data_IF_545399644985
#
_entry.id   IF_545399644985
#
_cell.length_a   1.000
_cell.length_b   1.000
_cell.length_c   1.000
_cell.angle_alpha   90.00
_cell.angle_beta   90.00
_cell.angle_gamma   90.00
#
_symmetry.space_group_name_H-M   'P 1'
#
loop_
_entity.id
_entity.type
_entity.pdbx_description
1 polymer ?
#
# COMPACT_ATOMS: atom_id res chain seq x y z
N UNK A 1 -13.32 -4.80 0.39
CA UNK A 1 -14.00 -4.37 1.81
C UNK A 1 -14.02 -2.51 1.54
N UNK A 2 -12.93 -1.88 0.88
CA UNK A 2 -12.59 -0.96 0.86
C UNK A 2 -13.85 0.24 0.04
N UNK A 3 -14.17 -0.78 -0.70
CA UNK A 3 -15.55 0.23 -1.63
C UNK A 3 -16.93 0.32 -0.71
N UNK A 4 -17.11 -0.30 0.22
CA UNK A 4 -17.94 -1.03 0.97
C UNK A 4 -17.91 0.21 1.80
N UNK A 5 -16.88 0.83 2.46
CA UNK A 5 -16.44 1.94 3.25
C UNK A 5 -16.59 2.99 2.83
N UNK A 6 -16.16 3.77 1.56
CA UNK A 6 -16.25 4.30 0.70
C UNK A 6 -17.77 5.05 0.58
N UNK A 7 -18.76 3.77 -0.48
CA UNK A 7 -20.00 4.10 -0.19
C UNK A 7 -21.12 4.34 0.90
N UNK A 8 -20.05 4.01 2.05
CA UNK A 8 -20.94 4.73 3.51
C UNK A 8 -20.65 6.09 3.72
N UNK A 9 -19.81 6.30 2.70
CA UNK A 9 -19.64 8.31 2.81
C UNK A 9 -19.30 9.02 4.33
N UNK A 10 -18.50 8.22 5.38
CA UNK A 10 -18.26 8.39 6.65
C UNK A 10 -16.67 8.85 6.96
N UNK A 11 -16.12 8.87 6.04
CA UNK A 11 -14.57 9.31 6.02
C UNK A 11 -13.84 9.60 5.05
N UNK A 12 -13.02 10.56 4.45
CA UNK A 12 -12.77 11.23 3.42
C UNK A 12 -11.15 10.55 2.78
N UNK A 13 -10.87 9.34 3.94
CA UNK A 13 -9.93 8.49 3.35
C UNK A 13 -9.80 7.26 3.98
N UNK A 14 -9.63 6.13 3.72
CA UNK A 14 -9.54 4.53 3.94
C UNK A 14 -8.41 4.70 3.75
N UNK A 15 -7.46 3.75 4.89
CA UNK A 15 -6.18 3.56 5.01
C UNK A 15 -6.77 1.64 5.07
N UNK A 16 -6.07 0.89 3.99
CA UNK A 16 -5.63 -0.37 4.03
C UNK A 16 -4.80 -1.04 4.11
N UNK A 17 -4.59 -1.74 5.33
CA UNK A 17 -3.35 -2.39 6.19
C UNK A 17 -3.73 -3.85 6.21
N UNK A 18 -2.67 -4.45 5.95
CA UNK A 18 -2.15 -5.77 5.93
C UNK A 18 -2.34 -6.05 7.50
N UNK A 19 -2.03 -7.50 7.97
CA UNK A 19 -2.24 -7.75 9.23
C UNK A 19 -1.20 -7.79 9.86
N UNK A 20 0.12 -8.46 9.58
CA UNK A 20 1.25 -8.10 9.42
C UNK A 20 1.82 -6.67 9.64
N UNK A 21 1.54 -6.02 9.68
CA UNK A 21 1.94 -4.45 9.91
C UNK A 21 1.82 -3.93 11.65
N UNK A 22 2.69 -3.07 11.89
CA UNK A 22 2.70 -1.96 13.08
C UNK A 22 3.03 -0.69 12.87
N UNK A 23 1.82 -0.04 13.61
CA UNK A 23 2.45 1.34 13.17
C UNK A 23 3.09 1.53 14.82
N UNK A 24 4.46 2.04 13.88
CA UNK A 24 5.21 2.25 15.22
C UNK A 24 5.26 3.90 15.58
N UNK A 25 5.12 4.64 14.82
CA UNK A 25 4.97 6.36 15.35
C UNK A 25 3.80 6.88 15.46
N UNK A 26 3.64 6.61 17.00
CA UNK A 26 1.95 7.51 17.42
C UNK A 26 1.62 8.84 17.69
N UNK A 27 3.01 9.29 17.60
CA UNK A 27 3.02 11.05 17.58
C UNK A 27 2.80 11.35 16.07
N UNK A 28 2.56 10.75 14.94
CA UNK A 28 2.08 11.10 13.80
C UNK A 28 0.98 10.69 13.43
N UNK A 29 0.05 11.72 12.42
CA UNK A 29 -1.05 11.18 12.41
C UNK A 29 -1.09 11.09 10.83
N UNK A 30 -1.83 10.15 10.54
CA UNK A 30 -2.15 9.51 8.97
C UNK A 30 -2.47 10.80 8.15
N UNK A 31 -3.38 12.02 8.52
CA UNK A 31 -3.45 12.64 7.77
C UNK A 31 -1.98 13.76 7.63
N UNK A 32 -1.44 13.83 8.41
CA UNK A 32 0.24 14.11 8.00
C UNK A 32 1.07 13.76 7.11
N UNK A 33 1.01 12.01 6.90
CA UNK A 33 1.42 11.13 5.92
C UNK A 33 0.69 11.89 4.75
N UNK A 34 -0.31 11.42 4.35
CA UNK A 34 -0.99 12.16 2.87
C UNK A 34 -1.15 13.51 2.84
N UNK A 35 -1.00 14.37 3.36
CA UNK A 35 -0.64 15.71 3.22
C UNK A 35 0.69 16.14 2.52
N UNK A 36 2.17 15.28 3.03
CA UNK A 36 3.15 15.31 3.05
C UNK A 36 2.94 14.72 1.43
N UNK A 37 2.78 13.80 1.49
CA UNK A 37 3.27 12.97 0.07
C UNK A 37 1.86 13.42 -1.16
N UNK A 38 0.68 14.60 -1.01
CA UNK A 38 0.13 14.87 -1.58
C UNK A 38 0.80 16.38 -2.01
N UNK A 39 1.67 17.04 -1.23
CA UNK A 39 2.60 18.17 -1.01
C UNK A 39 3.37 18.43 -2.52
N UNK A 40 3.85 17.19 -2.89
CA UNK A 40 4.87 17.04 -4.57
C UNK A 40 3.93 16.74 -5.21
N UNK A 41 3.14 16.97 -5.26
CA UNK A 41 1.97 16.51 -6.72
C UNK A 41 1.20 18.06 -7.51
N UNK A 42 1.19 18.08 -8.39
CA UNK A 42 1.07 19.43 -8.56
C UNK A 42 -1.00 19.78 -9.01
N UNK A 43 -1.20 18.63 -8.81
CA UNK A 43 -2.93 17.95 -8.74
C UNK A 43 -3.36 17.47 -7.40
N UNK A 44 -3.06 17.85 -6.66
CA UNK A 44 -3.17 16.73 -5.29
C UNK A 44 -4.71 16.71 -5.34
N UNK A 45 -5.85 17.37 -5.72
CA UNK A 45 -7.46 16.76 -5.56
C UNK A 45 -7.83 16.04 -6.82
N UNK A 46 -6.66 15.67 -7.93
CA UNK A 46 -7.36 14.96 -8.60
C UNK A 46 -6.62 13.38 -8.05
N UNK A 47 -5.63 13.19 -6.95
CA UNK A 47 -5.12 12.09 -6.34
C UNK A 47 -5.84 11.33 -5.35
N UNK A 48 -6.59 10.11 -5.90
CA UNK A 48 -7.35 9.09 -4.74
C UNK A 48 -6.58 7.92 -4.13
N UNK A 49 -5.73 7.32 -4.57
CA UNK A 49 -4.52 6.22 -4.71
C UNK A 49 -3.31 7.04 -4.06
N UNK A 50 -2.73 6.46 -2.56
CA UNK A 50 -1.35 6.66 -2.72
C UNK A 50 -1.25 5.38 -2.08
N UNK A 51 0.11 4.44 -3.53
CA UNK A 51 0.72 3.08 -3.25
C UNK A 51 1.86 3.28 -3.63
N UNK A 52 2.73 2.37 -3.29
CA UNK A 52 3.88 1.94 -2.89
C UNK A 52 4.23 1.16 -3.90
N UNK A 53 5.63 1.13 -4.54
CA UNK A 53 6.34 -0.31 -4.76
C UNK A 53 7.34 -1.18 -3.51
N UNK A 54 7.66 -1.95 -3.94
CA UNK A 54 8.76 -2.78 -3.28
C UNK A 54 9.85 -3.00 -4.45
N UNK A 55 10.77 -4.42 -4.09
CA UNK A 55 11.70 -4.73 -5.56
C UNK A 55 10.56 -5.38 -6.16
N UNK A 56 9.28 -5.67 -5.75
CA UNK A 56 9.03 -6.80 -6.91
C UNK A 56 7.61 -6.33 -7.83
N UNK A 57 7.54 -4.45 -7.69
CA UNK A 57 6.82 -3.70 -8.24
C UNK A 57 5.45 -3.49 -6.94
N UNK A 58 3.84 -2.89 -7.78
CA UNK A 58 3.20 -2.66 -6.66
C UNK A 58 3.23 -3.16 -5.16
N UNK A 59 2.81 -2.62 -3.91
CA UNK A 59 2.25 -3.75 -2.91
C UNK A 59 1.18 -3.19 -2.48
N UNK A 60 0.21 -3.77 -2.21
CA UNK A 60 -0.92 -3.75 -1.95
C UNK A 60 -1.93 -3.92 -0.84
N UNK A 61 -0.39 -4.16 0.39
CA UNK A 61 -1.01 -4.78 2.05
C UNK A 61 -0.69 -3.47 2.30
N UNK A 62 0.10 -2.54 1.76
CA UNK A 62 -0.41 -0.91 2.67
C UNK A 62 -0.93 0.43 1.58
N UNK A 63 -2.28 0.61 1.04
CA UNK A 63 -2.17 1.97 0.38
C UNK A 63 -3.10 2.47 1.06
N UNK A 64 -3.40 3.81 0.64
CA UNK A 64 -4.77 5.35 1.43
C UNK A 64 -5.48 5.36 -0.12
N UNK A 65 -6.61 5.52 -0.15
CA UNK A 65 -7.52 5.55 -0.90
C UNK A 65 -8.66 6.36 -0.12
N UNK A 66 -8.93 7.36 -1.05
CA UNK A 66 -9.85 8.55 -1.36
C UNK A 66 -11.45 7.93 -1.20
N UNK A 67 -12.21 8.48 -0.42
CA UNK A 67 -13.57 8.46 -0.26
C UNK A 67 -13.73 9.14 -1.22
N UNK A 68 -13.78 8.80 -2.65
CA UNK A 68 -14.52 9.41 -3.60
C UNK A 68 -15.14 8.51 -4.99
N UNK A 69 -15.96 8.83 -5.51
CA UNK A 69 -16.78 8.15 -6.82
C UNK A 69 -16.17 7.45 -7.93
N UNK A 70 -14.59 8.24 -7.77
CA UNK A 70 -13.71 8.03 -8.85
C UNK A 70 -12.63 6.80 -8.51
N UNK A 71 -12.47 6.81 -6.66
CA UNK A 71 -11.88 5.89 -6.30
C UNK A 71 -12.79 4.10 -6.78
N UNK A 72 -13.66 4.22 -6.82
CA UNK A 72 -15.08 3.48 -7.15
C UNK A 72 -14.84 2.97 -8.33
N UNK A 73 -14.59 3.88 -9.63
CA UNK A 73 -14.12 3.32 -10.65
C UNK A 73 -13.18 2.65 -10.74
N UNK A 74 -12.38 3.22 -9.86
CA UNK A 74 -11.01 2.47 -10.44
C UNK A 74 -10.52 1.30 -9.77
N UNK A 75 -11.46 1.17 -8.47
CA UNK A 75 -11.38 -0.15 -8.04
C UNK A 75 -12.38 -1.43 -8.92
N UNK A 76 -12.90 -0.91 -9.97
CA UNK A 76 -14.01 -1.46 -10.41
C UNK A 76 -13.37 -1.56 -11.43
N UNK A 77 -12.56 -1.09 -12.25
CA UNK A 77 -11.25 -1.55 -13.18
C UNK A 77 -10.03 -2.45 -12.99
N UNK A 78 -9.81 -2.17 -12.04
CA UNK A 78 -9.07 -3.08 -11.30
C UNK A 78 -9.25 -4.57 -11.34
N UNK A 79 -10.37 -4.70 -10.68
CA UNK A 79 -11.35 -6.02 -11.00
C UNK A 79 -12.03 -6.53 -13.00
N UNK A 80 -11.41 -5.53 -13.15
CA UNK A 80 -12.28 -5.87 -14.62
C UNK A 80 -11.00 -6.46 -15.57
N UNK A 81 -9.40 -5.61 -14.86
CA UNK A 81 -8.17 -6.39 -15.64
C UNK A 81 -7.93 -7.44 -15.13
N UNK A 82 -8.19 -7.97 -13.81
CA UNK A 82 -8.11 -9.22 -13.43
C UNK A 82 -9.32 -10.57 -14.15
N UNK A 83 -10.23 -10.02 -14.16
CA UNK A 83 -11.34 -10.59 -15.24
C UNK A 83 -10.49 -11.25 -16.29
N UNK A 84 -10.59 -10.03 -17.17
CA UNK A 84 -9.95 -9.89 -18.56
C UNK A 84 -8.66 -10.65 -18.44
N UNK A 85 -7.70 -10.72 -17.83
CA UNK A 85 -5.89 -11.70 -17.68
C UNK A 85 -6.51 -13.13 -17.72
N UNK A 86 -7.67 -13.76 -16.81
CA UNK A 86 -8.24 -14.22 -16.37
C UNK A 86 -8.55 -15.05 -17.69
N UNK A 87 -9.62 -14.29 -18.06
CA UNK A 87 -10.31 -15.04 -19.30
C UNK A 87 -9.16 -15.38 -20.36
N UNK A 88 -8.32 -14.66 -20.73
CA UNK A 88 -7.07 -14.18 -22.09
C UNK A 88 -6.12 -15.68 -21.42
N UNK A 89 -5.46 -15.85 -20.49
CA UNK A 89 -4.49 -16.61 -19.78
C UNK A 89 -4.67 -17.76 -19.60
N UNK A 90 -6.00 -17.88 -18.78
CA UNK A 90 -6.21 -19.07 -17.91
C UNK A 90 -5.57 -18.69 -16.23
N UNK A 91 -4.92 -17.78 -16.05
CA UNK A 91 -4.11 -17.65 -14.85
C UNK A 91 -4.56 -16.24 -13.90
N UNK A 92 -5.03 -16.85 -12.74
CA UNK A 92 -5.81 -15.87 -11.92
C UNK A 92 -4.60 -14.82 -11.43
N UNK A 93 -4.77 -13.85 -11.35
CA UNK A 93 -3.98 -13.19 -10.86
C UNK A 93 -4.32 -12.56 -9.18
N UNK A 94 -3.16 -12.48 -8.53
CA UNK A 94 -4.11 -12.02 -7.04
C UNK A 94 -4.31 -9.95 -7.16
N UNK A 95 -4.66 -9.61 -6.36
CA UNK A 95 -5.13 -8.63 -5.76
C UNK A 95 -4.12 -7.38 -6.67
N UNK A 96 -2.84 -7.79 -5.67
CA UNK A 96 -1.94 -6.98 -6.04
C UNK A 96 -1.17 -6.97 -7.57
N UNK A 97 -1.23 -7.93 -7.96
CA UNK A 97 -0.90 -8.30 -9.71
C UNK A 97 -1.75 -7.49 -10.83
N UNK A 98 -2.95 -7.66 -10.29
CA UNK A 98 -4.59 -7.26 -10.72
C UNK A 98 -4.02 -5.64 -10.71
N UNK A 99 -3.55 -5.23 -9.73
CA UNK A 99 -3.97 -3.79 -9.28
C UNK A 99 -2.46 -3.09 -10.09
N UNK A 100 -1.68 -3.62 -10.06
CA UNK A 100 -0.10 -3.62 -10.59
C UNK A 100 -0.20 -3.16 -12.48
N UNK A 101 -0.74 -4.68 -12.83
CA UNK A 101 -1.19 -4.23 -14.38
C UNK A 101 -1.70 -3.30 -14.55
N UNK A 102 -3.38 -2.79 -14.02
CA UNK A 102 -3.80 -1.65 -13.90
C UNK A 102 -3.34 -0.42 -13.93
N UNK A 103 -2.30 -0.18 -12.98
CA UNK A 103 -1.80 1.39 -13.19
C UNK A 103 -0.84 1.61 -14.03
N UNK A 104 -0.20 0.50 -15.17
CA UNK A 104 0.91 0.39 -16.10
C UNK A 104 0.14 0.53 -17.36
N UNK A 105 -1.67 0.44 -17.38
CA UNK A 105 -1.83 0.56 -18.24
C UNK A 105 -2.31 2.52 -18.98
N UNK A 106 -2.61 2.36 -19.87
CA UNK A 106 -3.30 3.67 -20.47
C UNK A 106 -4.48 3.87 -20.02
N UNK A 107 -4.86 3.39 -19.08
CA UNK A 107 -6.21 3.78 -18.63
C UNK A 107 -6.15 5.16 -18.12
N UNK A 108 -6.76 6.24 -18.29
CA UNK A 108 -6.98 7.66 -17.76
C UNK A 108 -7.25 7.59 -16.00
N UNK A 109 -7.85 6.61 -15.73
CA UNK A 109 -8.24 6.25 -14.12
C UNK A 109 -6.73 5.88 -13.31
N UNK A 110 -5.78 4.99 -13.94
CA UNK A 110 -4.60 5.12 -13.50
C UNK A 110 -3.99 6.04 -12.86
N UNK A 111 -3.91 7.89 -13.26
CA UNK A 111 -3.42 8.80 -13.26
C UNK A 111 -4.20 9.24 -11.86
N UNK A 112 -5.06 8.75 -11.60
CA UNK A 112 -5.53 8.87 -9.62
C UNK A 112 -4.76 8.45 -8.85
N UNK A 113 -3.60 7.56 -9.18
CA UNK A 113 -2.93 6.89 -8.18
C UNK A 113 -1.38 7.43 -8.18
N UNK A 114 -0.88 7.83 -7.04
CA UNK A 114 0.84 8.38 -6.92
C UNK A 114 1.38 7.37 -6.15
N UNK A 115 2.45 7.29 -6.86
CA UNK A 115 3.57 6.41 -6.07
C UNK A 115 4.15 6.92 -5.33
N UNK A 116 4.09 6.93 -4.07
CA UNK A 116 5.13 7.10 -2.86
C UNK A 116 5.98 6.58 -2.35
N UNK A 117 6.95 7.07 -1.76
CA UNK A 117 8.24 6.19 -1.30
C UNK A 117 7.49 5.38 -0.66
N UNK A 118 8.22 4.25 -0.25
CA UNK A 118 7.77 2.72 0.39
C UNK A 118 7.82 3.41 1.87
N UNK A 119 8.74 3.94 2.32
CA UNK A 119 8.86 4.11 4.04
C UNK A 119 7.91 5.14 4.30
N UNK A 120 6.84 5.66 3.07
CA UNK A 120 5.52 6.95 4.03
C UNK A 120 4.68 6.24 4.54
N UNK A 121 4.38 4.86 3.92
CA UNK A 121 3.37 4.39 4.60
C UNK A 121 3.17 2.41 4.46
N UNK A 122 4.38 2.61 4.02
CA UNK A 122 4.82 1.16 3.42
C UNK A 122 6.32 0.35 4.23
N UNK A 123 6.96 0.91 4.74
CA UNK A 123 7.99 -0.01 5.15
C UNK A 123 9.00 -0.64 5.59
N UNK A 124 9.70 -1.34 4.78
CA UNK A 124 10.12 -3.03 5.16
C UNK A 124 10.82 -2.84 6.25
N UNK A 125 11.52 -4.21 6.87
CA UNK A 125 12.37 -3.88 8.33
C UNK A 125 13.54 -4.27 7.35
N UNK A 126 14.63 -4.16 7.73
CA UNK A 126 15.95 -5.04 7.16
C UNK A 126 15.93 -6.54 6.85
N UNK A 127 15.52 -6.97 7.87
CA UNK A 127 15.12 -8.42 7.81
C UNK A 127 14.52 -8.85 6.51
N UNK A 128 13.66 -8.42 6.00
CA UNK A 128 12.85 -8.27 4.70
C UNK A 128 14.02 -7.93 3.04
N UNK A 129 14.40 -7.17 3.22
CA UNK A 129 15.84 -6.32 2.44
C UNK A 129 14.77 -6.54 1.59
N UNK A 130 13.63 -6.01 1.20
CA UNK A 130 12.62 -5.43 -0.38
C UNK A 130 12.26 -4.44 -0.64
N UNK A 131 13.47 -3.56 -1.24
CA UNK A 131 13.04 -1.85 -0.81
C UNK A 131 12.57 -1.65 -2.38
N UNK A 132 12.25 -0.20 -2.41
CA UNK A 132 11.88 0.23 -3.79
C UNK A 132 13.23 0.90 -4.36
N UNK A 133 13.01 1.87 -5.28
CA UNK A 133 13.85 2.70 -5.64
C UNK A 133 15.11 3.84 -5.16
N UNK A 134 14.72 3.90 -3.99
CA UNK A 134 15.32 4.45 -3.15
C UNK A 134 16.00 3.59 -2.01
N UNK A 135 15.77 2.36 -1.74
CA UNK A 135 16.82 1.32 -1.43
C UNK A 135 16.60 1.62 0.54
N UNK A 136 15.64 2.56 1.13
CA UNK A 136 15.35 2.82 1.84
C UNK A 136 15.09 1.50 3.09
N UNK A 137 15.10 1.29 4.26
CA UNK A 137 14.81 0.36 5.04
C UNK A 137 14.06 1.24 6.30
N UNK A 138 12.83 0.43 6.59
CA UNK A 138 12.69 1.29 7.40
C UNK A 138 13.37 1.55 9.02
N UNK A 139 13.29 2.57 10.06
CA UNK A 139 14.11 3.02 11.09
C UNK A 139 13.13 4.05 11.73
N UNK A 140 13.64 3.65 12.77
CA UNK A 140 12.85 4.01 14.40
C UNK A 140 12.44 6.03 14.26
N UNK A 141 11.38 6.30 14.32
CA UNK A 141 10.57 7.29 14.00
C UNK A 141 9.66 6.99 12.90
N UNK A 142 9.70 6.34 11.93
CA UNK A 142 8.83 6.17 10.85
C UNK A 142 7.75 5.75 11.06
N UNK A 143 6.50 6.19 10.12
CA UNK A 143 5.27 5.73 10.95
C UNK A 143 4.74 4.28 11.28
N UNK A 144 5.17 3.07 9.92
CA UNK A 144 4.58 2.18 9.94
C UNK A 144 5.90 1.05 9.38
N UNK A 145 5.72 -0.33 10.31
CA UNK A 145 6.60 -1.22 9.27
C UNK A 145 5.79 -2.37 9.01
N UNK A 146 6.04 -2.72 7.78
CA UNK A 146 5.21 -3.77 7.72
C UNK A 146 5.94 -5.00 7.51
N UNK A 147 6.05 -6.19 7.37
CA UNK A 147 6.51 -7.75 7.77
C UNK A 147 5.98 -8.31 6.41
N UNK A 148 5.98 -7.80 5.45
CA UNK A 148 5.36 -8.72 3.81
C UNK A 148 6.08 -9.59 3.56
N UNK A 149 5.94 -10.91 3.59
CA UNK A 149 6.55 -11.94 3.26
C UNK A 149 7.25 -12.53 4.35
N UNK A 150 7.62 -12.24 5.94
CA UNK A 150 8.57 -12.51 6.91
C UNK A 150 8.73 -13.99 6.84
N UNK A 151 7.91 -14.68 6.61
CA UNK A 151 7.54 -16.01 6.33
C UNK A 151 9.01 -17.01 5.04
N UNK A 152 9.69 -16.28 4.25
CA UNK A 152 10.30 -16.59 3.38
C UNK A 152 12.00 -15.46 3.50
N UNK A 153 11.97 -15.25 4.80
CA UNK A 153 13.18 -13.99 4.98
C UNK A 153 13.87 -14.37 6.44
N UNK A 154 12.97 -14.82 7.24
CA UNK A 154 12.93 -15.05 8.81
C UNK A 154 12.91 -16.35 9.33
N UNK A 155 14.07 -16.92 9.96
CA UNK A 155 13.57 -18.64 10.06
C UNK A 155 13.06 -18.86 11.37
N UNK A 156 12.36 -19.51 11.63
CA UNK A 156 11.43 -20.03 13.02
C UNK A 156 10.02 -20.53 12.76
N UNK A 157 9.58 -20.67 13.86
CA UNK A 157 7.44 -21.17 13.59
C UNK A 157 6.80 -20.23 13.49
N UNK A 158 7.33 -18.70 13.69
CA UNK A 158 6.56 -17.25 13.88
C UNK A 158 7.14 -16.18 13.49
N UNK A 159 7.50 -16.19 11.51
CA UNK A 159 8.25 -15.17 11.47
C UNK A 159 7.93 -13.66 11.63
N UNK A 160 6.44 -13.75 11.05
CA UNK A 160 5.72 -12.05 11.76
C UNK A 160 5.99 -11.78 13.30
N UNK A 161 5.63 -12.90 13.78
CA UNK A 161 5.29 -12.20 15.58
C UNK A 161 6.67 -12.05 16.13
N UNK A 162 7.63 -13.26 15.87
CA UNK A 162 9.31 -12.43 15.49
C UNK A 162 9.43 -11.45 15.48
N UNK A 163 9.48 -10.87 14.11
CA UNK A 163 9.64 -9.39 13.99
C UNK A 163 8.26 -8.21 14.46
N UNK A 164 7.07 -8.77 14.51
CA UNK A 164 6.23 -8.17 15.65
C UNK A 164 7.25 -8.04 16.80
N UNK A 165 7.13 -8.36 17.28
CA UNK A 165 8.13 -8.57 19.11
C UNK A 165 9.30 -7.60 19.06
N UNK A 166 10.09 -7.91 17.98
CA UNK A 166 11.92 -7.30 17.61
C UNK A 166 11.45 -5.78 17.32
N UNK A 167 10.14 -5.41 16.64
CA UNK A 167 9.67 -3.88 16.64
C UNK A 167 8.54 -3.15 17.57
N UNK A 168 8.13 -3.75 18.53
CA UNK A 168 7.04 -3.30 19.48
C UNK A 168 8.51 -2.40 20.68
N UNK A 169 9.31 -2.39 20.37
CA UNK A 169 10.71 -1.86 21.54
C UNK A 169 10.99 -0.58 20.63
N UNK A 170 10.16 -0.16 19.96
CA UNK A 170 10.56 0.83 18.94
C UNK A 170 9.19 1.79 18.48
N UNK A 171 8.30 1.76 19.33
CA UNK A 171 7.03 2.11 19.38
C UNK A 171 7.24 3.52 19.80
N UNK A 172 6.86 4.84 18.99
CA UNK A 172 7.10 6.13 20.05
C UNK A 172 5.56 6.65 19.92
#
# INVERSE_FOLDING_TARGET
MVERIIKAGKHDWIWYLDFDTLITNTNMSLTNVINKSLANSTMPDTIDFLVTNDCNGLNDGSFIARSSPRSIKLLDAVRATHDREKDQSGKAMSDQDSMDVFFKSDSPLAQHAMHIPQWTNNAFPEEIGCYDAYKKKWERGMFVVHFAGAWAHVTGEDPTGQLMRKYEGDII
#
